data_IF_257883197975
#
_entry.id   IF_257883197975
#
_cell.length_a   1.000
_cell.length_b   1.000
_cell.length_c   1.000
_cell.angle_alpha   90.00
_cell.angle_beta   90.00
_cell.angle_gamma   90.00
#
_symmetry.space_group_name_H-M   'P 1'
#
loop_
_entity.id
_entity.type
_entity.pdbx_description
1 polymer ?
#
# COMPACT_ATOMS: atom_id res chain seq x y z
N UNK A 1 13.86 19.12 -33.48
CA UNK A 1 14.08 17.98 -32.71
C UNK A 1 13.52 17.69 -31.63
N UNK A 2 12.75 17.10 -31.23
CA UNK A 2 11.30 17.20 -30.04
C UNK A 2 11.51 15.89 -29.46
N UNK A 3 12.53 16.07 -28.73
CA UNK A 3 12.82 15.28 -27.48
C UNK A 3 11.79 14.89 -26.41
N UNK A 4 10.48 14.27 -26.50
CA UNK A 4 9.58 14.00 -26.31
C UNK A 4 9.95 12.36 -26.34
N UNK A 5 11.20 12.31 -24.62
CA UNK A 5 10.74 10.71 -24.34
C UNK A 5 9.40 9.99 -23.75
N UNK A 6 9.75 9.02 -25.01
CA UNK A 6 9.09 7.79 -25.25
C UNK A 6 8.54 7.55 -23.55
N UNK A 7 7.34 7.72 -22.90
CA UNK A 7 7.37 7.56 -21.51
C UNK A 7 7.12 6.29 -22.04
N UNK A 8 8.05 4.35 -21.26
CA UNK A 8 8.10 3.77 -21.02
C UNK A 8 7.07 3.47 -20.37
N UNK A 9 5.64 2.19 -20.90
CA UNK A 9 4.81 2.16 -20.04
C UNK A 9 5.33 1.03 -18.60
N UNK A 10 6.04 0.78 -18.98
CA UNK A 10 6.51 -0.81 -17.98
C UNK A 10 6.84 0.68 -17.13
N UNK A 11 8.13 1.11 -16.94
CA UNK A 11 8.70 1.99 -16.00
C UNK A 11 7.44 3.07 -15.66
N UNK A 12 6.55 3.55 -16.41
CA UNK A 12 5.13 4.94 -15.15
C UNK A 12 4.54 4.07 -14.77
N UNK A 13 4.03 2.51 -14.65
CA UNK A 13 3.21 1.64 -14.31
C UNK A 13 3.92 1.14 -12.85
N UNK A 14 5.46 1.07 -12.96
CA UNK A 14 6.06 0.83 -11.67
C UNK A 14 6.25 1.91 -10.63
N UNK A 15 6.36 3.39 -11.22
CA UNK A 15 6.86 4.61 -10.77
C UNK A 15 5.25 5.07 -9.87
N UNK A 16 4.26 4.66 -11.01
CA UNK A 16 2.92 5.15 -9.75
C UNK A 16 2.82 4.29 -8.73
N UNK A 17 2.68 2.85 -9.12
CA UNK A 17 2.61 2.48 -8.05
C UNK A 17 3.00 2.27 -7.21
N UNK A 18 4.83 2.54 -6.87
CA UNK A 18 5.77 2.64 -5.91
C UNK A 18 5.44 3.97 -4.84
N UNK A 19 5.40 4.88 -5.76
CA UNK A 19 4.89 6.18 -5.27
C UNK A 19 3.81 6.31 -4.05
N UNK A 20 2.68 5.75 -5.01
CA UNK A 20 1.16 5.62 -4.52
C UNK A 20 1.47 4.59 -3.53
N UNK A 21 1.87 3.72 -3.25
CA UNK A 21 2.02 2.33 -2.16
C UNK A 21 2.88 3.64 -0.96
N UNK A 22 3.98 3.90 -1.33
CA UNK A 22 4.67 4.71 -0.50
C UNK A 22 3.57 6.10 0.51
N UNK A 23 3.24 6.91 -0.01
CA UNK A 23 2.38 7.95 0.00
C UNK A 23 1.15 6.96 0.76
N UNK A 24 0.58 6.68 0.23
CA UNK A 24 -0.74 5.91 1.07
C UNK A 24 0.17 4.93 2.18
N UNK A 25 1.16 4.18 1.92
CA UNK A 25 1.70 3.35 3.78
C UNK A 25 2.12 4.72 4.64
N UNK A 26 2.66 5.93 4.49
CA UNK A 26 2.49 6.83 4.90
C UNK A 26 1.32 7.56 5.87
N UNK A 27 0.32 8.02 5.11
CA UNK A 27 -0.44 8.45 5.43
C UNK A 27 -1.36 7.46 6.39
N UNK A 28 -2.22 6.56 5.87
CA UNK A 28 -2.44 5.43 6.81
C UNK A 28 -1.90 4.79 7.84
N UNK A 29 -0.37 5.11 7.36
CA UNK A 29 -0.18 4.39 9.50
C UNK A 29 -0.33 5.71 10.34
N UNK A 30 0.08 6.87 9.99
CA UNK A 30 0.44 7.77 10.50
C UNK A 30 -1.39 8.25 11.08
N UNK A 31 -2.98 8.23 10.33
CA UNK A 31 -3.70 7.95 10.63
C UNK A 31 -3.94 6.96 11.91
N UNK A 32 -3.25 5.82 11.13
CA UNK A 32 -3.85 4.73 11.99
C UNK A 32 -3.46 5.03 13.50
N UNK A 33 -2.23 5.26 13.60
CA UNK A 33 -1.66 5.63 14.91
C UNK A 33 -1.91 6.81 15.86
N UNK A 34 -2.92 7.78 14.89
CA UNK A 34 -3.31 8.67 15.80
C UNK A 34 -4.95 8.47 16.33
N UNK A 35 -5.28 8.20 15.30
CA UNK A 35 -6.80 7.45 15.35
C UNK A 35 -7.31 6.54 16.63
N UNK A 36 -8.17 7.30 17.39
CA UNK A 36 -8.42 6.26 18.49
C UNK A 36 -7.39 6.15 19.73
N UNK A 37 -6.44 7.03 19.85
CA UNK A 37 -5.58 7.03 20.89
C UNK A 37 -6.12 8.10 21.96
N UNK A 38 -7.60 8.71 21.34
CA UNK A 38 -8.06 9.14 22.67
C UNK A 38 -8.94 8.63 23.61
N UNK A 39 -9.61 7.54 23.45
CA UNK A 39 -10.18 6.41 23.86
C UNK A 39 -9.11 5.69 24.71
N UNK A 40 -7.60 6.03 24.93
CA UNK A 40 -6.59 5.62 25.44
C UNK A 40 -5.94 6.59 26.14
N UNK A 41 -7.17 7.89 26.65
CA UNK A 41 -6.86 8.74 27.43
C UNK A 41 -5.78 10.31 26.96
N UNK A 42 -5.11 9.67 25.29
CA UNK A 42 -4.79 10.64 24.59
C UNK A 42 -3.39 10.97 24.68
N UNK A 43 -2.68 11.42 24.27
CA UNK A 43 -1.18 11.74 24.81
C UNK A 43 -0.36 11.18 23.93
N UNK A 44 1.05 10.96 24.52
CA UNK A 44 2.23 9.53 23.83
C UNK A 44 1.59 8.33 24.36
N UNK A 45 0.94 8.40 25.49
CA UNK A 45 0.62 7.08 26.24
C UNK A 45 -0.66 6.35 25.32
N UNK A 46 -1.72 7.66 25.02
CA UNK A 46 -2.80 6.76 24.06
C UNK A 46 -2.43 6.63 22.61
N UNK A 47 -1.25 7.08 22.20
CA UNK A 47 -0.65 6.61 20.62
C UNK A 47 0.01 5.50 20.88
N UNK A 48 0.54 5.13 22.20
CA UNK A 48 1.78 3.66 22.25
C UNK A 48 0.51 2.75 22.32
N UNK A 49 -0.55 2.93 23.35
CA UNK A 49 -1.56 1.52 23.29
C UNK A 49 -2.20 1.56 22.00
N UNK A 50 -2.31 2.29 21.04
CA UNK A 50 -3.02 2.67 19.45
C UNK A 50 -2.37 1.96 18.80
N UNK A 51 -1.11 1.83 19.64
CA UNK A 51 -0.33 1.23 18.02
C UNK A 51 -0.16 -0.05 17.33
N UNK A 52 -0.96 -0.95 18.43
CA UNK A 52 -1.36 -2.20 17.15
C UNK A 52 -2.47 -1.95 16.25
N UNK A 53 -2.81 -0.68 15.70
CA UNK A 53 -3.72 0.00 15.32
C UNK A 53 -3.15 0.17 13.87
N UNK A 54 -2.26 0.24 14.00
CA UNK A 54 -0.66 1.25 12.96
C UNK A 54 0.29 -0.44 12.61
N UNK A 55 -0.29 -1.40 13.18
CA UNK A 55 0.99 -2.77 12.57
C UNK A 55 0.25 -2.84 11.13
N UNK A 56 -0.80 -2.96 10.49
CA UNK A 56 -0.98 -3.40 9.30
C UNK A 56 -0.04 -2.43 8.01
N UNK A 57 -0.34 -1.08 9.02
CA UNK A 57 0.35 -0.05 7.61
C UNK A 57 1.78 -0.11 7.95
N UNK A 58 2.32 -0.57 8.63
CA UNK A 58 3.80 -0.43 8.89
C UNK A 58 4.29 -1.98 8.15
N UNK A 59 3.67 -3.03 8.03
CA UNK A 59 3.47 -3.98 7.35
C UNK A 59 3.34 -3.52 5.56
N UNK A 60 2.64 -2.69 5.42
CA UNK A 60 2.69 -2.29 3.78
C UNK A 60 3.79 -1.29 3.63
N UNK A 61 4.26 -0.74 4.45
CA UNK A 61 5.61 0.20 4.00
C UNK A 61 6.71 -0.86 4.12
N UNK A 62 7.05 -1.59 4.77
CA UNK A 62 7.85 -2.81 4.56
C UNK A 62 8.01 -3.64 3.33
N UNK A 63 6.03 -3.67 2.97
CA UNK A 63 5.93 -4.43 1.25
C UNK A 63 6.18 -3.53 0.48
N UNK A 64 6.02 -2.05 0.79
CA UNK A 64 6.52 -1.18 0.04
C UNK A 64 8.07 -1.27 -0.37
N UNK A 65 8.76 -0.86 0.38
CA UNK A 65 10.44 -1.20 0.64
C UNK A 65 10.76 -2.61 0.07
N UNK A 66 10.04 -3.70 -0.05
CA UNK A 66 10.39 -4.76 -0.91
C UNK A 66 10.25 -4.58 -2.67
N UNK A 67 9.11 -4.08 -2.76
CA UNK A 67 8.71 -3.74 -4.24
C UNK A 67 9.67 -2.90 -4.96
N UNK A 68 10.43 -1.71 -3.95
CA UNK A 68 11.65 -1.09 -4.68
C UNK A 68 12.53 -1.96 -4.88
N UNK A 69 13.20 -2.92 -4.26
CA UNK A 69 14.15 -4.05 -4.35
C UNK A 69 14.04 -4.78 -5.76
N UNK A 70 12.75 -5.78 -5.45
CA UNK A 70 12.33 -6.55 -5.68
C UNK A 70 10.55 -6.83 -6.33
N UNK A 71 10.75 -6.40 -7.63
CA UNK A 71 9.18 -5.30 -8.08
C UNK A 71 7.89 -6.44 -8.24
N UNK A 72 8.83 -7.97 -8.77
CA UNK A 72 7.86 -9.12 -9.43
C UNK A 72 7.02 -9.90 -7.99
N UNK A 73 8.29 -9.57 -6.93
CA UNK A 73 7.97 -10.49 -5.56
C UNK A 73 7.10 -9.14 -4.93
N UNK A 74 7.58 -8.39 -4.53
CA UNK A 74 6.84 -7.21 -3.93
C UNK A 74 5.34 -7.06 -4.45
N UNK A 75 5.25 -6.83 -6.10
CA UNK A 75 3.86 -7.27 -6.26
C UNK A 75 3.02 -8.20 -6.02
N UNK A 76 3.53 -9.08 -6.13
CA UNK A 76 2.82 -10.80 -5.60
C UNK A 76 2.34 -10.50 -4.28
N UNK A 77 2.87 -9.76 -2.94
CA UNK A 77 2.84 -10.00 -1.76
C UNK A 77 2.12 -8.76 -1.23
N UNK A 78 2.44 -7.59 -1.75
CA UNK A 78 1.03 -6.90 -1.94
C UNK A 78 0.16 -6.70 -2.50
N UNK A 79 -0.19 -7.64 -3.66
CA UNK A 79 -1.54 -8.10 -4.10
C UNK A 79 -2.26 -9.72 -3.19
N UNK A 80 -1.62 -9.74 -2.49
CA UNK A 80 -1.68 -10.73 -1.28
C UNK A 80 -2.11 -10.32 -0.15
N UNK A 81 -1.70 -9.23 -0.10
CA UNK A 81 -2.06 -8.49 1.51
C UNK A 81 -3.02 -7.60 1.40
N UNK A 82 -3.71 -7.36 -0.10
CA UNK A 82 -4.58 -6.20 -0.10
C UNK A 82 -5.62 -7.27 0.07
N UNK A 83 -5.59 -8.52 -0.66
CA UNK A 83 -7.09 -9.59 -0.75
C UNK A 83 -7.05 -9.99 0.86
N UNK A 84 -5.95 -10.22 1.93
CA UNK A 84 -6.17 -10.51 3.03
C UNK A 84 -6.82 -9.28 3.73
N UNK A 85 -6.39 -7.88 3.95
CA UNK A 85 -6.83 -6.91 4.49
C UNK A 85 -8.60 -6.91 3.69
N UNK A 86 -8.91 -6.67 2.30
CA UNK A 86 -10.27 -6.70 2.43
C UNK A 86 -10.85 -8.47 2.79
N UNK A 87 -10.66 -9.22 2.88
CA UNK A 87 -10.77 -10.41 3.35
C UNK A 87 -11.18 -9.69 5.12
N UNK A 88 -10.19 -9.04 5.80
CA UNK A 88 -10.29 -9.17 7.37
C UNK A 88 -11.17 -8.41 7.72
N UNK A 89 -11.06 -7.26 7.11
CA UNK A 89 -12.20 -6.02 6.95
C UNK A 89 -13.68 -6.08 6.64
N UNK A 90 -13.54 -6.58 5.73
CA UNK A 90 -15.09 -7.36 5.19
C UNK A 90 -15.37 -8.19 6.36
N UNK A 91 -14.87 -9.20 6.75
CA UNK A 91 -15.28 -10.15 7.67
C UNK A 91 -15.40 -9.71 9.35
N UNK A 92 -14.40 -9.61 10.25
CA UNK A 92 -14.06 -9.26 11.70
C UNK A 92 -14.12 -7.81 12.16
N UNK A 93 -14.56 -6.49 11.16
CA UNK A 93 -14.77 -5.16 11.37
C UNK A 93 -16.05 -4.55 11.21
N UNK A 94 -16.33 -5.09 10.15
CA UNK A 94 -17.94 -4.43 9.28
C UNK A 94 -17.12 -3.60 7.49
N UNK A 95 -17.91 -3.72 6.73
CA UNK A 95 -17.34 -3.59 5.44
C UNK A 95 -17.70 -2.00 5.45
N UNK A 96 -17.11 -1.51 5.22
CA UNK A 96 -16.89 0.34 4.55
C UNK A 96 -16.19 0.53 3.17
N UNK A 97 -16.69 1.58 2.47
CA UNK A 97 -16.82 1.35 1.22
C UNK A 97 -15.50 2.16 0.90
N UNK A 98 -14.82 3.00 1.73
CA UNK A 98 -14.20 4.01 1.43
C UNK A 98 -12.84 3.33 1.92
N UNK A 99 -12.47 2.16 3.25
CA UNK A 99 -12.03 1.12 3.76
C UNK A 99 -11.68 0.05 2.22
N UNK A 100 -12.77 -0.45 1.56
CA UNK A 100 -12.89 -1.19 0.57
C UNK A 100 -12.11 -0.86 -0.66
N UNK A 101 -11.89 0.49 -1.17
CA UNK A 101 -11.64 1.34 -2.36
C UNK A 101 -9.98 1.91 -1.74
N UNK A 102 -9.57 1.76 -0.57
CA UNK A 102 -8.06 2.26 -0.45
C UNK A 102 -7.57 0.59 -0.44
N UNK A 103 -7.80 0.20 0.32
CA UNK A 103 -7.24 -1.47 0.09
C UNK A 103 -7.26 -1.96 -1.59
N UNK A 104 -8.36 -1.78 -1.82
CA UNK A 104 -8.19 -1.90 -3.95
C UNK A 104 -7.44 -1.39 -4.50
N UNK A 105 -7.21 0.05 -4.00
CA UNK A 105 -6.05 0.54 -5.03
C UNK A 105 -4.75 0.26 -4.87
N UNK A 106 -4.35 -0.35 -3.14
CA UNK A 106 -3.28 -0.94 -3.33
C UNK A 106 -3.21 -2.78 -4.09
N UNK A 107 -4.18 -3.52 -4.01
CA UNK A 107 -4.07 -4.18 -4.79
C UNK A 107 -3.82 -3.84 -6.09
N UNK A 108 -4.74 -2.86 -6.89
CA UNK A 108 -4.12 -2.28 -8.27
C UNK A 108 -2.52 -2.02 -8.24
N UNK A 109 -1.81 -1.62 -7.35
CA UNK A 109 -0.79 -1.12 -7.17
C UNK A 109 0.06 -2.66 -7.16
N UNK A 110 -0.37 -3.58 -6.74
CA UNK A 110 0.37 -4.75 -6.66
C UNK A 110 0.20 -5.07 -8.47
N UNK A 111 -0.79 -4.99 -9.18
CA UNK A 111 -1.17 -5.47 -10.18
C UNK A 111 -0.35 -4.41 -11.01
N UNK A 112 -0.13 -3.87 -11.38
CA UNK A 112 0.90 -2.84 -11.80
C UNK A 112 2.60 -3.41 -11.78
N UNK A 113 2.93 -3.69 -10.45
CA UNK A 113 4.40 -3.97 -10.47
C UNK A 113 4.23 -5.24 -10.99
N UNK A 114 3.93 -6.21 -10.75
CA UNK A 114 3.39 -7.14 -11.58
C UNK A 114 3.80 -7.52 -13.13
N UNK A 115 2.56 -6.15 -13.44
CA UNK A 115 2.23 -5.99 -15.31
C UNK A 115 3.93 -5.70 -15.68
N UNK A 116 4.21 -4.51 -14.68
CA UNK A 116 5.62 -3.92 -15.67
C UNK A 116 6.79 -4.93 -15.63
N UNK A 117 6.98 -5.53 -14.32
CA UNK A 117 8.19 -6.16 -15.09
C UNK A 117 7.45 -7.78 -15.86
N UNK A 118 6.56 -7.83 -16.27
CA UNK A 118 6.33 -8.51 -17.37
C UNK A 118 6.53 -7.75 -18.93
N UNK A 119 6.14 -6.74 -18.99
CA UNK A 119 6.50 -5.51 -19.88
C UNK A 119 7.89 -5.59 -20.06
N UNK A 120 8.76 -5.16 -19.23
CA UNK A 120 10.25 -5.01 -19.37
C UNK A 120 10.77 -6.47 -19.99
N UNK A 121 10.21 -7.41 -19.51
CA UNK A 121 10.96 -9.02 -20.07
C UNK A 121 10.53 -8.90 -21.14
N UNK A 122 9.33 -8.80 -22.12
CA UNK A 122 9.00 -9.00 -23.33
C UNK A 122 9.46 -7.51 -24.43
N UNK A 123 9.69 -6.34 -23.74
CA UNK A 123 10.44 -5.26 -25.02
C UNK A 123 11.71 -5.92 -24.13
#
# INVERSE_FOLDING_TARGET
>A
MNHFSEINTADFLRNIARYFLLITGICVFGFALVSGSEEYGGGITGIVRNSPNALPWVLLLILTYISWKWELTGGIIVLCFSIVLLFFFHVFVRFNVVVFLLISTIGISGVFLIASWYLRKVN
#
